data_IF_743749792327
#
_entry.id   IF_743749792327
#
_cell.length_a   1.000
_cell.length_b   1.000
_cell.length_c   1.000
_cell.angle_alpha   90.00
_cell.angle_beta   90.00
_cell.angle_gamma   90.00
#
_symmetry.space_group_name_H-M   'P 1'
#
loop_
_entity.id
_entity.type
_entity.pdbx_description
1 polymer ?
#
# COMPACT_ATOMS: atom_id res chain seq x y z
N UNK A 1 2.81 -8.57 3.94
CA UNK A 1 3.56 -9.10 2.96
C UNK A 1 4.69 -8.48 2.84
N UNK A 2 6.11 -9.09 2.87
CA UNK A 2 6.93 -7.91 2.46
C UNK A 2 7.32 -8.07 1.01
N UNK A 3 7.84 -7.07 0.77
CA UNK A 3 8.07 -6.79 -1.43
C UNK A 3 8.85 -8.11 -1.76
N UNK A 4 8.76 -8.38 -2.54
CA UNK A 4 9.68 -9.42 -3.15
C UNK A 4 10.64 -8.95 -4.26
N UNK A 5 11.82 -8.89 -3.73
CA UNK A 5 12.77 -8.27 -4.60
C UNK A 5 13.52 -9.03 -5.70
N UNK A 6 13.49 -8.86 -6.90
CA UNK A 6 14.11 -10.08 -7.96
C UNK A 6 15.92 -9.33 -8.55
N UNK A 7 16.19 -7.99 -8.10
CA UNK A 7 17.42 -8.04 -8.83
C UNK A 7 17.58 -6.43 -7.58
N UNK A 8 19.10 -6.25 -7.69
CA UNK A 8 19.46 -5.16 -7.11
C UNK A 8 20.93 -5.05 -8.16
N UNK A 9 20.81 -3.82 -9.21
CA UNK A 9 21.69 -3.11 -10.46
C UNK A 9 22.12 -2.16 -9.98
N UNK A 10 23.82 -2.08 -10.78
CA UNK A 10 24.50 -1.08 -10.53
C UNK A 10 24.94 -0.29 -12.21
N UNK A 11 24.49 0.97 -12.38
CA UNK A 11 25.13 1.38 -13.83
C UNK A 11 26.14 2.39 -13.67
N UNK A 12 27.15 2.38 -14.29
CA UNK A 12 27.71 3.38 -14.80
C UNK A 12 28.03 3.71 -16.40
N UNK A 13 27.06 5.38 -16.18
CA UNK A 13 26.75 6.02 -17.32
C UNK A 13 28.44 6.04 -17.23
N UNK A 14 28.69 5.99 -18.70
CA UNK A 14 30.15 7.14 -18.91
C UNK A 14 29.80 7.69 -20.17
N UNK A 15 30.43 9.12 -19.65
CA UNK A 15 30.02 10.44 -20.67
C UNK A 15 31.30 11.71 -19.73
N UNK A 16 31.11 12.93 -20.53
CA UNK A 16 31.47 13.86 -19.53
C UNK A 16 31.23 14.30 -18.52
N UNK A 17 29.97 13.53 -17.78
CA UNK A 17 29.78 13.39 -16.72
C UNK A 17 29.43 11.86 -16.18
N UNK A 18 30.65 11.40 -15.10
CA UNK A 18 30.24 10.04 -14.59
C UNK A 18 28.72 9.81 -13.46
N UNK A 19 28.22 9.49 -13.74
CA UNK A 19 26.56 9.50 -13.15
C UNK A 19 26.51 7.85 -12.49
N UNK A 20 26.73 7.10 -11.15
CA UNK A 20 26.31 6.09 -10.82
C UNK A 20 24.86 6.05 -10.32
N UNK A 21 24.25 4.89 -10.78
CA UNK A 21 22.82 4.96 -10.68
C UNK A 21 22.49 3.59 -10.14
N UNK A 22 22.08 3.58 -8.92
CA UNK A 22 21.50 2.14 -8.14
C UNK A 22 20.04 1.99 -8.64
N UNK A 23 19.33 1.10 -8.89
CA UNK A 23 18.34 0.86 -8.72
C UNK A 23 17.62 -0.65 -8.31
N UNK A 24 16.77 -1.28 -8.04
CA UNK A 24 16.30 -2.46 -7.35
C UNK A 24 14.80 -2.37 -8.33
N UNK A 25 14.91 -3.74 -8.39
CA UNK A 25 13.86 -4.75 -9.43
C UNK A 25 12.89 -5.09 -8.26
N UNK A 26 11.73 -4.89 -8.13
CA UNK A 26 10.29 -5.48 -6.94
C UNK A 26 9.62 -5.93 -7.77
N UNK A 27 8.56 -6.87 -7.18
CA UNK A 27 7.32 -7.12 -7.53
C UNK A 27 6.24 -6.15 -7.52
N UNK A 28 5.69 -5.56 -8.79
CA UNK A 28 4.59 -4.61 -8.84
C UNK A 28 3.46 -4.96 -8.52
N UNK A 29 2.89 -4.50 -7.40
CA UNK A 29 1.66 -4.76 -6.99
C UNK A 29 0.25 -4.57 -7.81
N UNK A 30 0.65 -3.28 -8.61
CA UNK A 30 -0.69 -2.98 -9.33
C UNK A 30 -0.87 -3.75 -10.91
N UNK A 31 0.09 -4.41 -10.95
CA UNK A 31 0.36 -5.22 -12.43
C UNK A 31 -0.75 -6.69 -12.20
N UNK A 32 -1.87 -6.29 -12.35
CA UNK A 32 -3.39 -7.24 -12.21
C UNK A 32 -4.00 -6.76 -13.74
N UNK A 33 -4.42 -7.90 -14.24
CA UNK A 33 -5.44 -8.12 -15.33
C UNK A 33 -7.01 -7.06 -15.21
N UNK A 34 -7.30 -6.93 -13.80
CA UNK A 34 -8.08 -5.70 -13.71
C UNK A 34 -7.33 -4.57 -13.24
N UNK A 35 -8.39 -3.30 -13.36
CA UNK A 35 -8.36 -2.04 -13.10
C UNK A 35 -8.35 -1.76 -11.72
N UNK A 36 -6.75 -0.99 -10.82
CA UNK A 36 -6.79 -0.90 -9.45
C UNK A 36 -7.54 0.74 -9.72
N UNK A 37 -9.08 1.05 -9.32
CA UNK A 37 -9.67 2.20 -9.26
C UNK A 37 -9.34 3.10 -7.87
N UNK A 38 -8.99 2.42 -6.95
CA UNK A 38 -8.39 2.86 -5.93
C UNK A 38 -6.98 2.64 -5.52
N UNK A 39 -5.85 3.67 -4.54
CA UNK A 39 -5.09 3.34 -4.26
C UNK A 39 -4.52 3.91 -3.08
N UNK A 40 -4.00 3.21 -2.22
CA UNK A 40 -3.83 4.13 -0.64
C UNK A 40 -2.32 3.56 -0.12
N UNK A 41 -1.71 4.27 0.38
CA UNK A 41 0.22 4.09 1.48
C UNK A 41 -0.99 4.37 2.98
N UNK A 42 -1.05 3.30 3.40
CA UNK A 42 -1.15 3.45 5.01
C UNK A 42 0.55 3.17 5.68
N UNK A 43 0.09 4.02 6.76
CA UNK A 43 1.55 3.53 7.73
C UNK A 43 1.09 3.24 8.84
N UNK A 44 -0.31 4.10 8.93
CA UNK A 44 -1.29 4.23 10.55
C UNK A 44 -0.71 5.09 11.40
N UNK A 45 -0.50 6.48 10.86
CA UNK A 45 -0.15 7.50 12.00
C UNK A 45 -1.46 8.72 10.59
N UNK A 46 -1.38 9.39 11.73
CA UNK A 46 -2.00 11.06 11.34
C UNK A 46 -1.51 11.89 10.77
N UNK A 47 -0.59 12.39 10.76
CA UNK A 47 0.50 13.13 10.95
C UNK A 47 0.67 13.52 9.20
N UNK A 48 0.34 14.18 8.44
CA UNK A 48 0.56 14.34 6.82
C UNK A 48 -0.02 13.48 6.10
N UNK A 49 -1.07 12.82 7.01
CA UNK A 49 -1.45 11.26 5.64
C UNK A 49 -3.30 11.38 5.04
N UNK A 50 -3.13 12.99 4.53
CA UNK A 50 -4.20 13.59 3.74
C UNK A 50 -3.07 13.65 2.82
N UNK A 51 -4.54 13.28 1.29
CA UNK A 51 -4.15 13.68 -0.52
C UNK A 51 -4.42 15.06 -0.34
N UNK A 52 -3.10 16.41 -0.66
CA UNK A 52 -3.30 17.45 -1.06
C UNK A 52 -4.67 17.75 -2.33
N UNK A 53 -5.25 16.83 -2.89
CA UNK A 53 -5.90 17.08 -3.96
C UNK A 53 -7.10 16.83 -3.95
N UNK A 54 -8.17 18.11 -4.14
CA UNK A 54 -9.53 17.53 -4.16
C UNK A 54 -10.32 16.28 -4.55
N UNK A 55 -11.00 15.59 -4.39
CA UNK A 55 -12.21 14.73 -4.79
C UNK A 55 -12.25 14.32 -6.39
N UNK A 56 -12.50 15.79 -6.77
CA UNK A 56 -12.73 15.95 -7.85
C UNK A 56 -11.80 15.45 -9.04
N UNK A 57 -10.19 16.28 -8.25
CA UNK A 57 -8.88 15.70 -9.13
C UNK A 57 -8.48 14.19 -8.88
N UNK A 58 -9.15 13.56 -8.32
CA UNK A 58 -8.54 12.13 -8.52
C UNK A 58 -8.79 11.76 -9.39
N UNK A 59 -7.41 10.68 -10.44
CA UNK A 59 -7.20 10.09 -10.66
C UNK A 59 -7.01 8.88 -10.26
N UNK A 60 -7.49 7.62 -11.28
CA UNK A 60 -7.12 6.34 -10.77
C UNK A 60 -5.61 5.73 -10.32
N UNK A 61 -4.52 6.55 -10.64
CA UNK A 61 -3.47 7.14 -9.99
C UNK A 61 -2.93 7.99 -8.94
N UNK A 62 -3.83 8.38 -8.74
CA UNK A 62 -3.37 9.24 -7.33
C UNK A 62 -3.90 7.82 -5.97
N UNK A 63 -2.18 7.94 -5.07
CA UNK A 63 -2.49 7.47 -4.19
C UNK A 63 -2.56 8.05 -2.99
N UNK A 64 -3.82 7.32 -2.35
CA UNK A 64 -4.28 8.02 -0.91
C UNK A 64 -3.94 7.98 0.39
N UNK A 65 -3.99 8.49 0.98
CA UNK A 65 -3.37 8.02 2.78
C UNK A 65 -4.28 7.55 4.13
N UNK A 66 -3.73 7.51 4.89
CA UNK A 66 -4.63 7.06 5.92
C UNK A 66 -6.07 7.73 6.31
N UNK A 67 -6.29 9.33 6.23
CA UNK A 67 -6.91 9.65 6.26
C UNK A 67 -7.89 10.07 5.56
N UNK A 68 -7.52 9.18 4.15
CA UNK A 68 -8.63 9.94 2.74
C UNK A 68 -9.72 8.47 3.08
N UNK A 69 -9.08 7.69 3.40
CA UNK A 69 -9.78 6.31 3.48
C UNK A 69 -10.79 6.15 4.38
N UNK A 70 -11.69 6.39 3.38
CA UNK A 70 -13.25 5.99 3.69
C UNK A 70 -13.79 4.98 3.71
N UNK A 71 -13.13 3.43 3.69
CA UNK A 71 -13.78 2.10 3.22
C UNK A 71 -13.32 1.23 4.36
N UNK A 72 -14.27 0.24 4.86
CA UNK A 72 -14.53 -1.03 5.86
C UNK A 72 -14.08 -2.16 4.87
N UNK A 73 -12.87 -2.39 4.57
CA UNK A 73 -12.54 -4.13 4.32
C UNK A 73 -12.76 -5.20 5.28
N UNK A 74 -13.95 -5.93 4.28
CA UNK A 74 -14.40 -7.14 5.09
C UNK A 74 -13.74 -8.43 4.23
N UNK A 75 -13.32 -9.21 4.96
CA UNK A 75 -12.33 -10.12 4.77
C UNK A 75 -13.17 -11.41 5.38
N UNK A 76 -13.15 -12.63 4.88
CA UNK A 76 -13.57 -13.76 5.26
C UNK A 76 -13.07 -14.15 6.84
N UNK A 77 -13.49 -14.44 7.30
CA UNK A 77 -12.43 -14.66 8.86
C UNK A 77 -11.39 -15.35 8.46
N UNK A 78 -11.14 -16.80 8.01
CA UNK A 78 -10.20 -17.63 7.81
C UNK A 78 -8.88 -16.47 7.11
N UNK A 79 -9.10 -16.10 5.97
CA UNK A 79 -8.80 -15.24 5.29
C UNK A 79 -8.25 -13.72 5.83
N UNK A 80 -8.98 -13.38 7.06
CA UNK A 80 -8.31 -12.16 7.74
C UNK A 80 -7.33 -12.43 8.58
N UNK A 81 -8.10 -13.83 9.64
CA UNK A 81 -7.09 -14.04 10.25
C UNK A 81 -5.33 -14.28 9.82
N UNK A 82 -5.23 -15.00 8.83
CA UNK A 82 -3.81 -15.43 7.80
C UNK A 82 -3.46 -13.84 7.18
N UNK A 83 -4.22 -12.98 7.39
CA UNK A 83 -4.07 -12.07 6.69
C UNK A 83 -3.25 -11.45 7.93
N UNK A 84 -3.75 -11.03 9.32
CA UNK A 84 -3.39 -10.55 10.34
C UNK A 84 -1.65 -10.97 10.56
N UNK A 85 -2.08 -12.86 10.82
CA UNK A 85 -0.49 -13.09 10.84
C UNK A 85 0.36 -13.08 10.36
N UNK A 86 -0.06 -12.61 8.80
CA UNK A 86 1.28 -12.70 7.99
C UNK A 86 1.88 -10.79 8.21
N UNK A 87 1.21 -9.61 8.52
CA UNK A 87 1.29 -8.35 8.85
C UNK A 87 2.11 -8.42 10.28
N UNK A 88 1.70 -9.36 11.26
CA UNK A 88 2.50 -9.45 12.26
C UNK A 88 3.41 -9.90 12.16
N UNK A 89 3.73 -11.10 11.62
CA UNK A 89 5.34 -11.45 10.99
C UNK A 89 6.26 -10.46 10.20
N UNK A 90 5.52 -9.79 9.52
CA UNK A 90 6.05 -9.39 8.86
C UNK A 90 6.95 -7.71 9.54
N UNK A 91 5.82 -7.06 10.37
CA UNK A 91 6.10 -6.15 10.70
C UNK A 91 7.15 -6.78 11.84
N UNK A 92 6.98 -7.69 13.16
CA UNK A 92 8.30 -8.05 13.83
C UNK A 92 9.68 -8.58 12.64
N UNK A 93 9.48 -9.28 11.65
CA UNK A 93 10.47 -9.35 10.81
C UNK A 93 11.44 -7.51 10.60
N UNK A 94 10.51 -6.71 10.00
CA UNK A 94 11.07 -4.98 10.05
C UNK A 94 11.32 -4.38 11.20
N UNK A 95 10.79 -5.01 12.45
CA UNK A 95 11.45 -4.19 13.85
C UNK A 95 13.08 -4.52 13.64
N UNK A 96 13.43 -6.52 13.82
CA UNK A 96 14.29 -6.77 13.67
C UNK A 96 15.46 -6.61 13.02
N UNK A 97 15.50 -5.89 11.89
CA UNK A 97 16.27 -5.35 10.65
C UNK A 97 15.93 -4.08 10.93
N UNK A 98 15.42 -3.18 11.89
CA UNK A 98 15.67 -1.94 12.34
C UNK A 98 14.95 -1.31 11.21
N UNK A 99 13.88 -2.06 10.23
CA UNK A 99 13.44 -1.50 9.33
C UNK A 99 12.03 -0.41 9.54
N UNK A 100 12.20 1.30 9.56
CA UNK A 100 11.01 1.80 10.09
C UNK A 100 10.13 2.39 8.45
N UNK A 101 9.29 3.21 8.88
CA UNK A 101 8.89 3.77 7.59
C UNK A 101 7.92 3.25 6.46
N UNK A 102 7.95 1.55 6.47
CA UNK A 102 7.20 0.97 6.10
C UNK A 102 5.56 1.35 5.65
N UNK A 103 4.98 0.97 4.37
CA UNK A 103 3.72 1.40 3.97
C UNK A 103 3.03 0.05 3.94
N UNK A 104 1.80 0.04 4.04
CA UNK A 104 0.84 -0.85 3.65
C UNK A 104 0.47 -0.12 2.25
N UNK A 105 1.05 -1.05 1.20
CA UNK A 105 0.02 -0.04 -0.33
C UNK A 105 -0.83 -1.23 -0.62
N UNK A 106 -2.01 -0.28 -0.55
CA UNK A 106 -3.60 -1.40 -0.83
C UNK A 106 -4.26 -1.02 -2.32
N UNK A 107 -4.73 -1.17 -3.09
CA UNK A 107 -5.19 -1.55 -4.51
C UNK A 107 -6.57 -2.31 -4.28
N UNK A 108 -7.53 -1.10 -4.58
CA UNK A 108 -8.72 -1.11 -4.61
C UNK A 108 -9.61 -1.72 -6.10
N UNK A 109 -9.94 -2.79 -6.43
CA UNK A 109 -10.87 -3.21 -7.80
C UNK A 109 -12.03 -3.72 -6.88
N UNK A 110 -13.09 -2.71 -8.47
CA UNK A 110 -14.61 -3.30 -7.61
C UNK A 110 -14.77 -3.50 -9.06
N UNK A 111 -15.60 -4.80 -8.74
CA UNK A 111 -16.12 -5.45 -9.80
C UNK A 111 -17.58 -5.31 -10.48
N UNK A 112 -18.04 -4.05 -9.97
CA UNK A 112 -19.17 -3.28 -10.58
C UNK A 112 -18.99 -2.10 -10.15
N UNK A 113 -19.12 -1.19 -11.84
CA UNK A 113 -19.03 0.51 -11.33
C UNK A 113 -20.79 0.67 -11.69
N UNK A 114 -20.96 2.04 -11.29
CA UNK A 114 -22.79 2.26 -11.78
C UNK A 114 -22.34 2.92 -12.95
N UNK A 115 -23.54 3.10 -13.93
CA UNK A 115 -23.21 3.60 -15.31
C UNK A 115 -23.08 5.15 -15.36
N UNK A 116 -23.14 5.58 -13.89
CA UNK A 116 -23.10 7.19 -13.43
C UNK A 116 -21.70 7.50 -13.05
N UNK A 117 -21.00 6.38 -12.91
CA UNK A 117 -19.95 6.60 -12.25
C UNK A 117 -19.30 6.62 -10.56
N UNK A 118 -20.63 6.63 -10.21
CA UNK A 118 -20.66 6.09 -8.45
C UNK A 118 -20.20 4.62 -8.02
N UNK A 119 -19.63 4.73 -7.53
CA UNK A 119 -19.19 3.53 -6.52
C UNK A 119 -20.27 2.93 -6.40
N UNK A 120 -20.33 1.92 -6.42
CA UNK A 120 -21.82 0.89 -6.00
C UNK A 120 -21.01 0.35 -4.69
N UNK A 121 -21.17 0.73 -3.65
CA UNK A 121 -20.54 -0.33 -2.06
C UNK A 121 -21.88 -1.53 -2.02
N UNK A 122 -21.21 -2.46 -2.75
CA UNK A 122 -21.93 -3.47 -3.08
C UNK A 122 -21.58 -4.43 -2.07
N UNK A 123 -22.37 -4.73 -1.09
CA UNK A 123 -23.09 -5.56 -0.34
C UNK A 123 -21.95 -6.80 0.21
N UNK A 124 -21.13 -7.04 1.24
CA UNK A 124 -21.05 -8.77 1.24
C UNK A 124 -19.72 -9.24 0.64
N UNK A 125 -19.63 -8.89 -0.43
CA UNK A 125 -19.26 -10.34 -1.74
C UNK A 125 -18.14 -9.87 -2.39
N UNK A 126 -17.48 -8.43 -2.75
CA UNK A 126 -17.07 -8.33 -4.17
C UNK A 126 -15.83 -7.76 -4.51
N UNK A 127 -15.31 -7.56 -3.47
CA UNK A 127 -14.18 -6.52 -3.92
C UNK A 127 -12.62 -7.26 -3.47
N UNK A 128 -12.06 -7.13 -4.80
CA UNK A 128 -10.45 -7.69 -4.98
C UNK A 128 -9.94 -6.56 -4.41
N UNK A 129 -9.22 -6.59 -2.95
CA UNK A 129 -8.45 -6.55 -2.59
C UNK A 129 -6.75 -6.62 -3.16
N UNK A 130 -5.44 -6.31 -2.97
CA UNK A 130 -4.22 -6.73 -3.20
C UNK A 130 -3.69 -5.78 -2.38
N UNK A 131 -3.39 -6.36 -1.38
CA UNK A 131 -2.40 -5.89 0.10
C UNK A 131 -0.76 -6.38 -0.24
N UNK A 132 0.37 -5.52 0.09
CA UNK A 132 1.45 -5.82 -0.04
C UNK A 132 2.63 -4.37 1.06
N UNK A 133 3.17 -4.50 1.66
CA UNK A 133 4.20 -3.53 2.87
C UNK A 133 5.31 -3.43 1.99
N UNK A 134 5.37 -1.71 1.43
CA UNK A 134 6.19 -1.52 1.13
C UNK A 134 7.09 -0.70 1.34
N UNK A 135 8.33 -0.94 1.89
CA UNK A 135 9.24 0.36 2.79
C UNK A 135 9.75 1.01 1.66
N UNK A 136 9.59 2.55 2.10
CA UNK A 136 9.72 3.61 1.44
C UNK A 136 11.01 3.99 2.80
N UNK A 137 12.01 4.52 2.23
CA UNK A 137 13.46 4.77 2.91
C UNK A 137 13.10 5.33 4.22
N UNK A 138 14.64 5.09 5.06
CA UNK A 138 14.32 5.35 6.65
C UNK A 138 13.93 6.82 7.18
N UNK A 139 12.77 7.04 8.27
CA UNK A 139 12.85 8.00 8.75
C UNK A 139 12.89 7.42 9.89
N UNK A 140 13.78 8.26 10.87
CA UNK A 140 14.09 7.82 12.04
C UNK A 140 13.03 9.12 12.48
N UNK A 141 12.21 8.50 13.45
CA UNK A 141 11.45 8.53 14.91
C UNK A 141 10.41 8.07 14.99
N UNK A 142 10.14 7.66 16.29
CA UNK A 142 8.94 7.04 17.28
C UNK A 142 7.75 7.65 16.71
N UNK A 143 7.10 6.67 16.38
CA UNK A 143 5.36 6.30 16.32
C UNK A 143 5.08 5.31 16.87
N UNK A 144 4.51 5.98 17.97
CA UNK A 144 3.24 5.49 18.69
C UNK A 144 2.03 4.70 18.42
N UNK A 145 1.96 4.07 17.00
CA UNK A 145 0.57 3.63 16.23
C UNK A 145 1.44 3.19 15.11
N UNK A 146 1.08 1.07 14.89
CA UNK A 146 1.49 0.47 14.13
C UNK A 146 0.46 0.29 13.11
N UNK A 147 1.28 -0.11 12.05
CA UNK A 147 0.35 -0.22 11.21
C UNK A 147 -0.46 -1.44 10.77
N UNK A 148 -0.31 -2.77 12.09
CA UNK A 148 -1.33 -3.75 13.02
C UNK A 148 -2.82 -3.00 13.42
N UNK A 149 -2.70 -1.86 13.91
CA UNK A 149 -3.69 -0.98 14.87
C UNK A 149 -4.50 -0.34 13.87
N UNK A 150 -4.05 0.47 12.62
CA UNK A 150 -4.50 0.59 11.68
C UNK A 150 -5.50 -0.33 10.61
N UNK A 151 -4.96 -1.31 10.68
CA UNK A 151 -5.09 -2.67 9.55
C UNK A 151 -6.37 -3.13 10.29
N UNK A 152 -6.40 -3.31 11.96
CA UNK A 152 -7.56 -3.56 13.07
C UNK A 152 -8.62 -2.89 12.47
N UNK A 153 -8.79 -0.97 13.10
CA UNK A 153 -9.62 -0.69 12.94
C UNK A 153 -10.52 -0.22 11.29
N UNK A 154 -9.57 -0.46 10.19
CA UNK A 154 -9.96 -0.19 8.74
C UNK A 154 -10.78 -2.12 8.16
N UNK A 155 -10.70 -3.29 9.18
CA UNK A 155 -11.76 -4.21 8.89
C UNK A 155 -12.39 -4.24 9.78
#
# INVERSE_FOLDING_TARGET
>A
MVTKYYGLHYVKLSGHIQRKVRFIIIGSLFCSKYNTHRRYDLKGSSLGRTTDKPETELSETTILKDLDLNFIFRLQPSQFEEFCSQIDRDCELLEQEGIMDYSLLVGIHFRHISPDGELVPCGSENLIGKFLISTLSPFQNNCQFGLSDTIKNCV
#
